data_IF_041318338970
#
_entry.id   IF_041318338970
#
_cell.length_a   1.000
_cell.length_b   1.000
_cell.length_c   1.000
_cell.angle_alpha   90.00
_cell.angle_beta   90.00
_cell.angle_gamma   90.00
#
_symmetry.space_group_name_H-M   'P 1'
#
loop_
_entity.id
_entity.type
_entity.pdbx_description
1 polymer ?
#
# COMPACT_ATOMS: atom_id res chain seq x y z
N UNK A 1 -33.09 -29.12 2.72
CA UNK A 1 -31.89 -29.32 2.90
C UNK A 1 -30.95 -28.02 3.49
N UNK A 2 -31.22 -27.38 4.33
CA UNK A 2 -30.27 -26.33 4.89
C UNK A 2 -28.79 -26.40 4.97
N UNK A 3 -28.45 -25.51 4.44
CA UNK A 3 -26.80 -25.56 3.87
C UNK A 3 -26.19 -25.18 5.18
N UNK A 4 -24.89 -26.07 5.80
CA UNK A 4 -24.46 -26.02 6.78
C UNK A 4 -23.40 -25.00 7.02
N UNK A 5 -23.75 -24.47 7.90
CA UNK A 5 -22.77 -23.03 7.71
C UNK A 5 -21.22 -23.30 7.15
N UNK A 6 -20.43 -22.87 6.90
CA UNK A 6 -19.24 -23.22 6.50
C UNK A 6 -18.08 -23.14 8.10
N UNK A 7 -17.27 -23.79 8.11
CA UNK A 7 -16.39 -23.67 9.38
C UNK A 7 -15.79 -23.18 9.57
N UNK A 8 -15.86 -22.15 10.84
CA UNK A 8 -14.95 -20.62 11.22
C UNK A 8 -14.00 -21.12 11.06
N UNK A 9 -13.39 -20.90 10.24
CA UNK A 9 -11.34 -21.48 10.11
C UNK A 9 -10.89 -20.32 11.58
N UNK A 10 -10.54 -21.54 12.80
CA UNK A 10 -9.14 -20.72 13.57
C UNK A 10 -7.74 -20.76 12.70
N UNK A 11 -8.05 -18.93 12.43
CA UNK A 11 -6.65 -18.48 12.27
C UNK A 11 -5.43 -18.64 13.51
N UNK A 12 -4.44 -19.34 13.26
CA UNK A 12 -2.93 -18.81 14.30
C UNK A 12 -2.68 -17.74 14.26
N UNK A 13 -2.02 -17.18 15.31
CA UNK A 13 -1.19 -16.10 14.99
C UNK A 13 -0.27 -16.16 14.34
N UNK A 14 0.86 -17.39 14.51
CA UNK A 14 1.63 -17.32 13.28
C UNK A 14 1.21 -16.93 11.66
N UNK A 15 0.04 -17.88 11.13
CA UNK A 15 -0.87 -17.86 10.02
C UNK A 15 -0.81 -16.18 9.79
N UNK A 16 -1.18 -15.86 10.85
CA UNK A 16 -2.00 -14.23 10.78
C UNK A 16 -0.29 -13.22 10.20
N UNK A 17 0.65 -13.56 10.85
CA UNK A 17 1.89 -12.62 11.06
C UNK A 17 2.43 -13.02 9.61
N UNK A 18 2.40 -14.57 9.40
CA UNK A 18 3.04 -14.58 7.76
C UNK A 18 2.63 -14.09 6.89
N UNK A 19 0.66 -14.16 6.89
CA UNK A 19 0.07 -13.64 5.86
C UNK A 19 -0.21 -12.09 5.63
N UNK A 20 0.17 -11.36 6.85
CA UNK A 20 0.56 -9.89 7.12
C UNK A 20 1.64 -9.33 6.09
N UNK A 21 2.97 -10.16 6.60
CA UNK A 21 4.34 -9.98 6.03
C UNK A 21 4.07 -10.58 4.37
N UNK A 22 3.21 -11.29 4.14
CA UNK A 22 3.28 -11.86 2.50
C UNK A 22 2.94 -10.60 1.85
N UNK A 23 1.80 -10.26 2.27
CA UNK A 23 0.80 -9.16 2.13
C UNK A 23 1.50 -7.80 2.20
N UNK A 24 2.24 -7.12 2.56
CA UNK A 24 3.05 -6.04 2.36
C UNK A 24 4.23 -6.02 1.42
N UNK A 25 4.91 -7.30 1.42
CA UNK A 25 5.71 -7.57 0.78
C UNK A 25 5.58 -7.27 -0.74
N UNK A 26 3.97 -8.07 -1.00
CA UNK A 26 3.45 -8.26 -2.35
C UNK A 26 3.06 -6.87 -2.70
N UNK A 27 2.67 -5.94 -1.87
CA UNK A 27 1.79 -4.78 -2.23
C UNK A 27 2.96 -3.53 -2.36
N UNK A 28 4.45 -3.67 -1.63
CA UNK A 28 5.40 -2.80 -1.49
C UNK A 28 6.25 -3.07 -3.67
N UNK A 29 6.15 -4.48 -3.22
CA UNK A 29 6.85 -5.01 -5.22
C UNK A 29 6.01 -4.31 -6.25
N UNK A 30 4.50 -4.44 -5.77
CA UNK A 30 3.44 -3.68 -6.69
C UNK A 30 3.90 -2.57 -6.82
N UNK A 31 3.58 -1.58 -5.74
CA UNK A 31 4.07 0.13 -5.62
C UNK A 31 5.56 0.42 -6.30
N UNK A 32 6.45 -0.58 -5.81
CA UNK A 32 7.48 -0.30 -6.62
C UNK A 32 8.04 -0.67 -8.16
N UNK A 33 6.91 -0.82 -8.92
CA UNK A 33 6.91 -1.14 -10.21
C UNK A 33 7.46 0.13 -11.81
N UNK A 34 8.38 0.00 -12.04
CA UNK A 34 8.13 1.19 -12.91
C UNK A 34 6.93 2.06 -13.38
N UNK A 35 5.62 1.97 -13.91
CA UNK A 35 5.06 2.12 -14.11
C UNK A 35 4.32 3.61 -12.77
N UNK A 36 4.86 3.52 -11.93
CA UNK A 36 4.63 4.36 -10.84
C UNK A 36 5.39 5.23 -10.25
N UNK A 37 6.60 4.88 -10.91
CA UNK A 37 8.23 5.72 -10.64
C UNK A 37 7.52 7.31 -10.74
N UNK A 38 6.81 7.77 -11.67
CA UNK A 38 6.33 9.31 -11.79
C UNK A 38 5.18 10.24 -10.58
N UNK A 39 4.51 8.69 -10.66
CA UNK A 39 3.66 9.05 -9.36
C UNK A 39 4.43 8.96 -8.15
N UNK A 40 5.12 8.06 -7.61
CA UNK A 40 6.07 8.21 -6.40
C UNK A 40 6.55 9.15 -6.24
N UNK A 41 7.44 9.93 -7.56
CA UNK A 41 8.35 11.21 -7.80
C UNK A 41 7.05 12.60 -7.19
N UNK A 42 6.31 12.24 -7.99
CA UNK A 42 4.88 13.22 -7.31
C UNK A 42 4.40 13.30 -5.96
N UNK A 43 4.43 11.63 -5.41
CA UNK A 43 3.82 12.14 -4.17
C UNK A 43 4.82 12.13 -2.79
N UNK A 44 6.23 12.47 -3.45
CA UNK A 44 7.14 12.68 -2.41
C UNK A 44 6.97 14.08 -2.82
N UNK A 45 7.04 15.38 -4.03
CA UNK A 45 6.98 16.71 -3.78
C UNK A 45 5.71 16.84 -2.58
N UNK A 46 4.32 16.40 -2.82
CA UNK A 46 3.43 16.15 -2.31
C UNK A 46 3.30 16.17 -0.86
N UNK A 47 3.98 14.96 -0.29
CA UNK A 47 3.91 15.21 1.21
C UNK A 47 4.79 15.93 1.91
N UNK A 48 6.06 16.11 1.22
CA UNK A 48 7.04 17.28 2.07
C UNK A 48 6.20 18.66 1.34
N UNK A 49 5.17 18.81 0.89
CA UNK A 49 5.00 20.02 0.10
C UNK A 49 6.19 20.91 -0.67
N UNK A 50 6.94 20.23 -1.04
CA UNK A 50 8.22 20.78 -1.95
C UNK A 50 7.57 21.38 -3.53
N UNK A 51 8.34 22.28 -4.11
CA UNK A 51 8.00 22.38 -5.06
C UNK A 51 8.72 22.38 -6.65
N UNK A 52 9.94 21.53 -6.06
CA UNK A 52 10.48 20.53 -6.73
C UNK A 52 11.35 19.95 -6.48
N UNK A 53 12.07 18.48 -7.08
CA UNK A 53 13.04 17.93 -6.51
C UNK A 53 13.95 18.52 -5.79
N UNK A 54 14.90 19.24 -5.84
CA UNK A 54 15.86 20.09 -5.33
C UNK A 54 15.22 20.44 -3.34
N UNK A 55 13.83 21.21 -3.47
CA UNK A 55 13.92 21.23 -1.84
C UNK A 55 13.20 19.76 -1.15
N UNK A 56 13.16 18.71 -1.73
CA UNK A 56 12.96 17.62 -0.94
C UNK A 56 13.91 17.35 0.09
N UNK A 57 13.52 16.75 1.12
CA UNK A 57 14.71 16.84 2.44
C UNK A 57 15.69 15.56 2.38
N UNK A 58 15.38 14.77 0.91
CA UNK A 58 15.95 13.49 0.88
C UNK A 58 16.17 13.40 -0.89
N UNK A 59 17.62 13.26 -0.96
CA UNK A 59 17.78 12.86 -2.66
C UNK A 59 17.24 11.35 -2.93
N UNK A 60 15.89 11.66 -3.70
CA UNK A 60 15.35 10.61 -4.21
C UNK A 60 16.26 9.31 -4.97
N UNK A 61 17.86 9.90 -5.67
CA UNK A 61 18.78 8.87 -6.33
C UNK A 61 19.51 8.15 -5.43
N UNK A 62 20.21 8.85 -4.13
CA UNK A 62 20.78 8.20 -3.01
C UNK A 62 19.87 7.41 -1.83
N UNK A 63 18.42 7.77 -2.08
CA UNK A 63 17.83 7.62 -0.62
C UNK A 63 18.22 6.34 0.15
N UNK A 64 18.03 5.83 1.03
CA UNK A 64 18.23 4.63 1.82
C UNK A 64 16.73 4.42 2.15
N UNK A 65 15.97 3.11 1.46
CA UNK A 65 15.19 2.84 1.59
C UNK A 65 14.65 2.35 2.82
N UNK A 66 15.49 2.80 3.78
CA UNK A 66 15.45 2.34 5.33
C UNK A 66 15.13 3.31 6.57
N UNK A 67 15.13 4.68 5.33
CA UNK A 67 15.19 5.62 6.54
C UNK A 67 13.82 5.93 6.50
N UNK A 68 13.45 6.63 7.38
CA UNK A 68 12.61 7.32 8.34
C UNK A 68 11.33 8.21 7.22
N UNK A 69 11.58 9.24 6.45
CA UNK A 69 11.63 10.22 5.40
C UNK A 69 11.03 8.97 4.34
N UNK A 70 11.43 8.06 3.77
CA UNK A 70 11.44 7.32 2.82
C UNK A 70 10.50 6.29 3.24
N UNK A 71 10.25 5.63 4.43
CA UNK A 71 9.08 4.85 4.76
C UNK A 71 7.95 5.60 5.21
N UNK A 72 7.78 6.45 5.52
CA UNK A 72 6.49 7.33 5.68
C UNK A 72 5.81 7.55 4.36
N UNK A 73 6.87 7.86 3.46
CA UNK A 73 5.94 8.35 2.43
C UNK A 73 5.20 7.43 1.44
N UNK A 74 6.39 6.45 1.65
CA UNK A 74 5.94 5.32 0.74
C UNK A 74 4.96 4.38 1.62
N UNK A 75 4.49 4.70 2.58
CA UNK A 75 3.23 3.88 3.59
C UNK A 75 2.29 4.70 2.85
N UNK A 76 2.41 6.00 2.96
CA UNK A 76 1.31 7.11 2.34
C UNK A 76 1.13 7.06 1.12
N UNK A 77 1.83 6.98 0.18
CA UNK A 77 1.80 6.61 -1.16
C UNK A 77 1.44 4.97 -1.13
N UNK A 78 1.48 4.35 -0.43
CA UNK A 78 0.46 2.87 -1.27
C UNK A 78 -0.87 3.22 -0.33
N UNK A 79 -1.10 3.77 0.73
CA UNK A 79 -2.49 3.65 1.27
C UNK A 79 -3.74 4.58 1.07
N UNK A 80 -3.00 5.99 0.51
CA UNK A 80 -3.61 7.59 0.61
C UNK A 80 -3.47 8.51 -0.56
N UNK A 81 -2.25 8.14 -0.87
CA UNK A 81 -2.25 8.53 -2.49
C UNK A 81 -2.84 8.23 -3.80
N UNK A 82 -3.41 9.27 -4.66
CA UNK A 82 -4.30 8.86 -5.44
C UNK A 82 -3.53 9.03 -6.74
N UNK A 83 -3.14 8.46 -7.93
CA UNK A 83 -2.57 8.45 -8.69
C UNK A 83 -3.28 9.11 -9.89
N UNK A 84 -2.66 9.88 -10.52
CA UNK A 84 -3.00 10.83 -11.89
C UNK A 84 -4.39 10.42 -12.93
N UNK A 85 -3.84 9.20 -13.37
CA UNK A 85 -4.45 8.78 -14.05
C UNK A 85 -6.07 7.90 -14.02
N UNK A 86 -6.15 7.62 -13.00
CA UNK A 86 -7.52 6.77 -12.82
C UNK A 86 -8.12 7.51 -11.00
N UNK A 87 -7.13 8.49 -10.09
CA UNK A 87 -7.56 8.98 -9.30
C UNK A 87 -7.68 7.40 -7.96
N UNK A 88 -7.46 6.60 -8.14
CA UNK A 88 -7.66 5.22 -7.59
C UNK A 88 -5.91 5.38 -6.32
N UNK A 89 -6.54 5.06 -5.23
CA UNK A 89 -4.89 4.48 -4.73
C UNK A 89 -4.24 3.61 -4.61
N UNK A 90 -3.35 3.50 -4.54
CA UNK A 90 -1.93 1.96 -4.95
C UNK A 90 -2.84 1.01 -4.41
N UNK A 91 -2.82 0.72 -3.50
CA UNK A 91 -3.94 -0.38 -2.49
C UNK A 91 -5.00 -0.58 -3.36
N UNK A 92 -6.09 -0.14 -4.15
CA UNK A 92 -6.81 -0.33 -4.75
C UNK A 92 -6.71 -1.03 -6.12
N UNK A 93 -5.50 -0.60 -6.63
CA UNK A 93 -5.13 -0.74 -7.85
C UNK A 93 -4.12 -2.26 -8.07
N UNK A 94 -3.65 -2.35 -6.83
CA UNK A 94 -3.42 -3.90 -6.38
C UNK A 94 -4.01 -4.79 -5.83
N UNK A 95 -5.01 -4.19 -5.45
CA UNK A 95 -6.18 -5.30 -5.17
C UNK A 95 -7.71 -5.20 -6.46
N UNK A 96 -7.31 -4.57 -7.36
CA UNK A 96 -7.82 -4.90 -8.60
C UNK A 96 -7.09 -5.96 -9.63
N UNK A 97 -5.35 -5.71 -9.65
CA UNK A 97 -4.95 -6.71 -10.29
C UNK A 97 -4.03 -8.02 -9.68
N UNK A 98 -3.42 -7.88 -8.82
CA UNK A 98 -3.29 -9.36 -7.78
C UNK A 98 -4.26 -9.87 -6.72
N UNK A 99 -5.68 -8.78 -6.31
CA UNK A 99 -6.39 -9.33 -5.46
C UNK A 99 -7.25 -10.84 -5.28
N UNK A 100 -7.67 -10.48 -6.97
CA UNK A 100 -7.94 -12.15 -7.22
C UNK A 100 -7.15 -13.44 -7.20
N UNK A 101 -6.04 -13.57 -7.36
CA UNK A 101 -4.81 -14.17 -6.86
C UNK A 101 -4.33 -14.65 -5.47
N UNK A 102 -4.75 -13.55 -4.62
CA UNK A 102 -4.38 -13.71 -3.61
C UNK A 102 -5.16 -14.71 -2.63
N UNK A 103 -4.47 -15.58 -1.68
CA UNK A 103 -4.96 -16.40 -0.77
C UNK A 103 -5.97 -15.53 0.46
N UNK A 104 -7.04 -16.49 0.71
CA UNK A 104 -8.57 -16.16 1.46
C UNK A 104 -7.96 -15.52 2.13
N UNK A 105 -7.13 -15.10 3.31
CA UNK A 105 -6.66 -14.89 4.40
C UNK A 105 -6.03 -13.61 4.30
N UNK A 106 -5.41 -13.24 3.45
CA UNK A 106 -4.69 -11.81 2.65
C UNK A 106 -5.61 -11.13 1.52
N UNK A 107 -6.62 -11.65 0.84
CA UNK A 107 -7.65 -11.54 0.52
C UNK A 107 -8.53 -10.09 1.44
N UNK A 108 -8.80 -11.01 2.80
CA UNK A 108 -9.32 -10.65 3.87
C UNK A 108 -8.64 -9.20 4.76
N UNK A 109 -7.28 -9.53 5.10
CA UNK A 109 -6.34 -8.83 5.30
C UNK A 109 -6.46 -7.10 4.37
N UNK A 110 -6.47 -7.57 3.00
CA UNK A 110 -6.36 -6.38 1.93
C UNK A 110 -7.58 -5.50 2.11
N UNK A 111 -8.90 -6.48 2.18
CA UNK A 111 -10.09 -5.50 2.02
C UNK A 111 -9.96 -4.54 3.53
N UNK A 112 -9.77 -5.29 4.71
CA UNK A 112 -9.51 -4.28 5.98
C UNK A 112 -8.56 -3.27 5.82
N UNK A 113 -7.18 -3.68 5.17
CA UNK A 113 -6.42 -1.98 4.81
C UNK A 113 -7.04 -1.40 4.04
N UNK A 114 -7.60 -1.73 2.89
CA UNK A 114 -8.61 -0.87 1.86
C UNK A 114 -9.32 0.33 2.52
N UNK A 115 -9.90 -0.34 3.85
CA UNK A 115 -11.13 0.40 4.79
C UNK A 115 -10.81 1.08 5.48
N UNK A 116 -9.01 0.89 6.04
CA UNK A 116 -8.13 1.94 6.95
C UNK A 116 -7.85 3.11 5.94
N UNK A 117 -8.85 4.23 6.22
CA UNK A 117 -7.86 5.91 5.25
C UNK A 117 -7.12 6.14 6.67
N UNK A 118 -5.48 6.32 6.13
CA UNK A 118 -5.15 7.24 6.95
C UNK A 118 -5.60 8.29 6.93
N UNK A 119 -6.38 9.19 7.18
CA UNK A 119 -6.78 10.31 6.90
C UNK A 119 -6.09 11.47 7.77
N UNK A 120 -4.89 11.23 6.91
CA UNK A 120 -3.30 12.63 8.08
C UNK A 120 -3.55 13.41 7.48
N UNK A 121 -4.90 14.07 6.39
CA UNK A 121 -5.16 15.52 5.75
C UNK A 121 -6.60 15.39 5.53
N UNK A 122 -7.11 16.06 7.13
CA UNK A 122 -8.64 16.88 6.79
C UNK A 122 -8.13 18.07 7.14
N UNK A 123 -8.19 18.93 5.99
CA UNK A 123 -7.63 20.00 6.12
C UNK A 123 -9.04 21.13 6.61
#
# INVERSE_FOLDING_TARGET
MTPQPAPKQVITRAQWVAADAALREALSRFASQARFEEEFLRAFLIYWSAEDEEDLPIDLEHVDPDSEEFLLTFEWFVYDYRESESGKRIIDLFAEAEGPRLPALQRQLLEAWRQQCIDLYEV
#
